data_IF_160634903835
#
_entry.id   IF_160634903835
#
_cell.length_a   1.000
_cell.length_b   1.000
_cell.length_c   1.000
_cell.angle_alpha   90.00
_cell.angle_beta   90.00
_cell.angle_gamma   90.00
#
_symmetry.space_group_name_H-M   'P 1'
#
loop_
_entity.id
_entity.type
_entity.pdbx_description
1 polymer ?
#
# COMPACT_ATOMS: atom_id res chain seq x y z
N UNK A 1 9.52 15.97 -7.50
CA UNK A 1 10.31 14.66 -7.75
C UNK A 1 9.60 13.62 -6.67
N UNK A 2 9.32 12.32 -7.07
CA UNK A 2 8.29 11.48 -6.55
C UNK A 2 9.16 10.99 -5.67
N UNK A 3 8.84 10.83 -4.71
CA UNK A 3 9.56 9.79 -3.65
C UNK A 3 8.86 8.58 -3.90
N UNK A 4 9.47 7.39 -4.74
CA UNK A 4 9.36 5.94 -4.82
C UNK A 4 10.78 6.25 -3.13
N UNK A 5 9.76 4.95 -2.83
CA UNK A 5 10.67 4.60 -1.19
C UNK A 5 12.08 3.94 -2.05
N UNK A 6 13.37 5.23 -1.01
CA UNK A 6 14.67 4.44 -1.84
C UNK A 6 15.20 3.39 -1.38
N UNK A 7 14.35 2.33 -1.24
CA UNK A 7 14.53 1.00 -1.09
C UNK A 7 15.35 0.33 -2.18
N UNK A 8 16.36 0.14 -2.28
CA UNK A 8 16.99 -0.47 -3.31
C UNK A 8 16.02 -2.25 -3.63
N UNK A 9 16.41 -2.00 -5.05
CA UNK A 9 15.54 -3.98 -5.53
C UNK A 9 15.83 -4.63 -4.47
N UNK A 10 17.20 -4.77 -4.84
CA UNK A 10 18.19 -5.99 -3.76
C UNK A 10 17.75 -6.16 -2.48
N UNK A 11 17.09 -4.93 -1.72
CA UNK A 11 16.67 -4.90 -0.17
C UNK A 11 15.41 -5.31 -0.52
N UNK A 12 14.98 -5.63 -1.35
CA UNK A 12 13.01 -5.57 -1.44
C UNK A 12 12.79 -6.93 -1.70
N UNK A 13 13.99 -7.99 -1.68
CA UNK A 13 13.90 -9.66 -1.93
C UNK A 13 14.00 -9.73 -1.01
N UNK A 14 14.57 -9.23 0.00
CA UNK A 14 14.79 -10.03 1.61
C UNK A 14 13.35 -9.83 2.14
N UNK A 15 12.35 -9.06 1.85
CA UNK A 15 11.04 -9.39 2.56
C UNK A 15 10.12 -9.30 2.09
N UNK A 16 8.77 -9.86 2.78
CA UNK A 16 7.54 -9.69 2.03
C UNK A 16 6.52 -8.40 2.65
N UNK A 17 6.37 -7.61 1.38
CA UNK A 17 6.02 -6.38 1.57
C UNK A 17 4.28 -6.41 1.65
N UNK A 18 3.31 -5.23 1.94
CA UNK A 18 2.15 -5.32 1.88
C UNK A 18 1.65 -5.38 0.62
N UNK A 19 1.89 -5.29 -1.11
CA UNK A 19 1.60 -5.38 -2.07
C UNK A 19 1.72 -6.52 -2.36
N UNK A 20 2.98 -7.36 -1.99
CA UNK A 20 3.32 -8.85 -1.96
C UNK A 20 2.04 -9.63 -1.18
N UNK A 21 1.75 -9.62 -0.05
CA UNK A 21 0.50 -9.93 0.13
C UNK A 21 -0.90 -10.04 -0.26
N UNK A 22 -0.72 -8.95 -1.14
CA UNK A 22 -2.30 -8.59 -1.94
C UNK A 22 -2.13 -9.72 -3.27
N UNK A 23 -0.63 -10.40 -3.86
CA UNK A 23 -0.38 -11.15 -4.97
C UNK A 23 -0.48 -12.48 -4.44
N UNK A 24 -0.07 -12.95 -3.16
CA UNK A 24 -0.04 -14.06 -2.71
C UNK A 24 -1.45 -14.65 -2.03
N UNK A 25 -2.42 -13.61 -1.47
CA UNK A 25 -3.67 -14.27 -1.44
C UNK A 25 -4.78 -13.70 -2.75
N UNK A 26 -4.12 -13.33 -3.90
CA UNK A 26 -4.86 -13.32 -4.94
C UNK A 26 -4.84 -14.77 -5.86
N UNK A 27 -6.56 -15.02 -6.25
CA UNK A 27 -5.99 -16.27 -7.54
C UNK A 27 -5.20 -16.27 -8.65
N UNK A 28 -4.27 -15.59 -8.48
CA UNK A 28 -3.57 -15.15 -9.61
C UNK A 28 -2.13 -15.99 -9.79
N UNK A 29 -2.23 -17.09 -9.81
CA UNK A 29 -1.59 -18.31 -9.84
C UNK A 29 -0.10 -17.77 -11.00
N UNK A 30 0.06 -17.23 -11.86
CA UNK A 30 0.96 -16.04 -12.93
C UNK A 30 1.67 -15.42 -12.28
N UNK A 31 1.00 -15.04 -11.14
CA UNK A 31 1.40 -13.31 -10.39
C UNK A 31 2.25 -13.60 -9.54
N UNK A 32 1.85 -15.39 -8.93
CA UNK A 32 2.56 -15.78 -7.66
C UNK A 32 3.85 -16.25 -7.93
N UNK A 33 3.82 -17.05 -9.41
CA UNK A 33 4.92 -17.94 -9.64
C UNK A 33 6.24 -16.25 -9.90
N UNK A 34 5.73 -14.92 -10.40
CA UNK A 34 6.44 -14.04 -10.40
C UNK A 34 7.21 -13.22 -9.74
N UNK A 35 6.82 -13.85 -8.70
CA UNK A 35 6.33 -12.85 -7.20
C UNK A 35 7.66 -13.38 -6.80
N UNK A 36 7.50 -15.18 -6.68
CA UNK A 36 8.56 -15.90 -6.06
C UNK A 36 10.01 -16.14 -7.26
N UNK A 37 9.76 -15.57 -8.06
CA UNK A 37 11.06 -16.07 -9.53
C UNK A 37 12.03 -14.28 -8.72
N UNK A 38 11.01 -13.52 -8.62
CA UNK A 38 11.60 -12.29 -8.42
C UNK A 38 12.66 -12.22 -6.81
N UNK A 39 11.53 -12.80 -5.89
CA UNK A 39 11.93 -12.86 -4.32
C UNK A 39 13.37 -13.59 -4.61
N UNK A 40 13.34 -14.77 -5.48
CA UNK A 40 14.73 -15.42 -5.83
C UNK A 40 16.01 -14.90 -6.36
N UNK A 41 15.98 -13.94 -6.99
CA UNK A 41 16.88 -13.26 -7.83
C UNK A 41 16.62 -13.65 -9.11
N UNK A 42 15.40 -14.88 -9.31
CA UNK A 42 15.76 -15.33 -11.16
C UNK A 42 14.28 -14.44 -11.65
N UNK A 43 14.08 -13.24 -11.57
CA UNK A 43 13.58 -12.36 -12.71
C UNK A 43 14.36 -10.99 -12.10
N UNK A 44 13.75 -10.32 -12.70
CA UNK A 44 13.87 -8.24 -12.64
C UNK A 44 12.25 -8.66 -12.45
N UNK A 45 12.14 -7.49 -11.83
CA UNK A 45 10.77 -6.91 -11.67
C UNK A 45 10.23 -6.12 -12.74
N UNK A 46 8.95 -6.34 -13.35
CA UNK A 46 8.31 -5.69 -14.15
C UNK A 46 8.58 -4.19 -14.00
N UNK A 47 8.65 -3.77 -15.74
CA UNK A 47 8.71 -2.48 -16.08
C UNK A 47 7.62 -1.67 -15.73
N UNK A 48 7.03 -0.81 -15.12
CA UNK A 48 5.57 -0.19 -15.19
C UNK A 48 5.93 1.40 -15.68
N UNK A 49 6.56 1.61 -16.15
CA UNK A 49 7.02 3.40 -16.52
C UNK A 49 6.49 3.51 -17.80
N UNK A 50 5.69 2.52 -18.41
CA UNK A 50 4.95 2.19 -19.51
C UNK A 50 3.26 2.75 -19.26
N UNK A 51 2.94 2.50 -17.80
CA UNK A 51 1.68 1.89 -17.16
C UNK A 51 1.20 2.88 -16.96
N UNK A 52 0.49 3.85 -17.57
CA UNK A 52 -0.48 5.38 -16.71
C UNK A 52 -0.87 5.17 -15.69
N UNK A 53 -1.71 4.45 -15.59
CA UNK A 53 -2.23 3.93 -14.23
C UNK A 53 -1.60 4.16 -12.97
N UNK A 54 -0.32 3.34 -13.10
CA UNK A 54 0.85 2.79 -12.15
C UNK A 54 1.12 4.41 -12.04
N UNK A 55 1.84 5.24 -12.99
CA UNK A 55 2.53 6.47 -12.56
C UNK A 55 1.49 7.58 -12.37
N UNK A 56 0.30 7.05 -12.39
CA UNK A 56 -0.68 8.50 -11.77
C UNK A 56 -1.11 8.33 -10.64
N UNK A 57 -1.03 6.89 -9.72
CA UNK A 57 -1.06 6.58 -8.66
C UNK A 57 0.49 7.24 -8.02
N UNK A 58 1.74 6.57 -8.29
CA UNK A 58 3.02 7.26 -7.68
C UNK A 58 2.34 8.93 -7.96
N UNK A 59 2.61 9.75 -9.05
CA UNK A 59 2.31 10.68 -8.74
C UNK A 59 1.71 11.39 -8.38
N UNK A 60 0.25 11.14 -7.87
CA UNK A 60 -0.65 11.68 -7.03
C UNK A 60 -0.54 11.26 -5.47
N UNK A 61 0.02 10.53 -4.81
CA UNK A 61 0.48 10.03 -3.88
C UNK A 61 0.60 10.92 -2.72
N UNK A 62 1.65 12.09 -3.21
CA UNK A 62 2.17 13.54 -2.24
C UNK A 62 0.71 14.12 -2.15
N UNK A 63 -0.23 14.46 -3.51
CA UNK A 63 -1.24 15.26 -3.77
C UNK A 63 -2.39 14.38 -2.41
N UNK A 64 -2.44 13.10 -2.86
CA UNK A 64 -3.29 12.47 -1.82
C UNK A 64 -3.17 12.81 -0.37
N UNK A 65 -2.05 12.48 0.55
CA UNK A 65 -1.87 12.73 1.52
C UNK A 65 -2.04 14.54 2.15
N UNK A 66 -1.54 15.32 0.74
CA UNK A 66 -1.92 16.83 1.73
C UNK A 66 -3.05 16.80 1.25
N UNK A 67 -3.92 16.47 0.51
CA UNK A 67 -5.37 16.62 0.19
C UNK A 67 -6.21 15.84 1.83
N UNK A 68 -5.86 14.77 2.09
CA UNK A 68 -6.34 13.96 3.47
C UNK A 68 -6.08 14.99 4.38
N UNK A 69 -4.85 15.54 5.25
CA UNK A 69 -4.29 16.58 5.80
C UNK A 69 -5.11 17.40 5.78
N UNK A 70 -5.02 18.21 4.72
CA UNK A 70 -6.22 19.61 4.46
C UNK A 70 -7.51 19.30 5.40
N UNK A 71 -7.87 18.24 4.85
CA UNK A 71 -9.74 18.04 4.71
C UNK A 71 -10.13 17.28 6.03
N UNK A 72 -9.36 16.35 6.91
CA UNK A 72 -9.50 16.23 8.11
C UNK A 72 -8.97 17.21 9.00
N UNK A 73 -7.74 17.72 8.92
CA UNK A 73 -7.21 18.34 10.07
C UNK A 73 -6.32 17.27 10.70
N UNK A 74 -5.89 16.20 10.24
CA UNK A 74 -5.06 15.34 10.71
C UNK A 74 -3.79 15.43 9.82
N UNK A 75 -2.49 15.15 10.81
CA UNK A 75 -1.21 14.78 9.70
C UNK A 75 -1.06 13.14 9.96
N UNK A 76 -0.22 13.23 8.76
CA UNK A 76 0.30 12.03 8.24
C UNK A 76 1.51 12.07 8.60
N UNK A 77 2.73 11.22 9.51
CA UNK A 77 3.87 11.29 9.43
C UNK A 77 4.12 10.00 9.18
N UNK A 78 5.96 9.74 9.46
CA UNK A 78 6.63 8.61 8.88
C UNK A 78 6.58 8.28 7.02
N UNK A 79 6.08 9.00 6.60
CA UNK A 79 6.14 8.91 5.08
C UNK A 79 7.25 7.80 4.21
N UNK A 80 6.96 6.94 3.29
CA UNK A 80 7.58 6.04 2.97
C UNK A 80 8.43 5.22 3.87
N UNK A 81 8.20 5.45 5.19
CA UNK A 81 9.21 4.61 6.23
C UNK A 81 8.89 2.87 6.28
N UNK A 82 10.24 1.79 6.05
CA UNK A 82 10.14 1.12 6.04
C UNK A 82 9.84 0.51 7.63
N UNK A 83 8.89 -0.16 7.86
CA UNK A 83 8.68 -1.16 9.17
C UNK A 83 8.71 -2.40 9.62
N UNK A 84 9.60 -3.04 9.92
CA UNK A 84 9.73 -4.58 9.96
C UNK A 84 8.77 -5.23 11.23
N UNK A 85 8.40 -6.13 11.03
CA UNK A 85 7.70 -7.04 11.93
C UNK A 85 8.53 -7.72 13.32
N UNK A 86 8.70 -6.75 14.58
CA UNK A 86 8.97 -6.91 15.57
C UNK A 86 9.59 -8.49 15.87
N UNK A 87 8.99 -9.52 15.17
CA UNK A 87 9.39 -11.06 15.60
C UNK A 87 9.62 -11.77 14.64
N UNK A 88 9.28 -11.60 13.49
CA UNK A 88 9.80 -11.67 12.01
C UNK A 88 9.86 -10.95 11.33
N UNK A 89 11.58 -10.85 10.77
CA UNK A 89 11.77 -9.37 10.14
C UNK A 89 11.67 -9.77 8.61
N UNK A 90 11.57 -10.76 8.17
CA UNK A 90 11.27 -10.60 6.78
C UNK A 90 9.90 -10.51 6.26
N UNK A 91 8.99 -10.22 7.59
CA UNK A 91 7.78 -9.32 7.30
C UNK A 91 7.73 -8.03 7.00
N UNK A 92 7.66 -7.32 6.01
CA UNK A 92 7.81 -5.92 6.56
C UNK A 92 6.74 -5.07 5.65
N UNK A 93 6.76 -4.01 5.63
CA UNK A 93 5.84 -2.66 4.95
C UNK A 93 6.70 -1.44 4.88
N UNK A 94 6.35 -1.06 3.71
CA UNK A 94 7.00 0.33 3.42
C UNK A 94 5.44 1.19 3.20
N UNK A 95 5.42 1.74 4.25
CA UNK A 95 4.39 2.38 4.77
C UNK A 95 4.02 4.33 3.70
N UNK A 96 2.82 4.40 3.58
CA UNK A 96 2.79 5.89 2.62
C UNK A 96 2.36 6.98 4.07
N UNK A 97 2.33 6.29 4.96
CA UNK A 97 2.48 6.93 6.34
C UNK A 97 1.94 6.53 7.68
N UNK A 98 1.51 7.10 8.65
CA UNK A 98 0.68 6.74 9.52
C UNK A 98 0.15 7.66 10.27
N UNK A 99 -1.45 7.92 10.48
CA UNK A 99 -1.82 8.98 10.75
C UNK A 99 -2.00 9.26 12.70
N UNK A 100 -1.67 10.77 12.74
CA UNK A 100 -1.00 11.13 14.08
C UNK A 100 -2.67 11.33 15.12
N UNK A 101 -2.72 10.84 16.17
CA UNK A 101 -3.93 11.01 17.25
C UNK A 101 -4.63 9.83 16.89
N UNK A 102 -4.94 9.58 15.99
CA UNK A 102 -5.53 8.01 15.66
C UNK A 102 -5.09 6.90 15.70
N UNK A 103 -3.22 6.84 15.13
CA UNK A 103 -2.66 5.90 15.12
C UNK A 103 -2.82 4.91 13.64
N UNK A 104 -3.66 5.62 12.91
CA UNK A 104 -3.76 4.43 11.58
C UNK A 104 -2.83 4.37 10.83
N UNK A 105 -2.79 3.37 10.08
CA UNK A 105 -1.89 3.38 9.34
C UNK A 105 -2.66 3.81 7.76
N UNK A 106 -1.80 5.29 7.32
CA UNK A 106 -2.33 5.60 5.63
C UNK A 106 -2.08 5.10 4.43
N UNK A 107 -3.19 4.66 3.60
CA UNK A 107 -2.48 4.03 2.14
C UNK A 107 -3.01 5.13 1.50
N UNK A 108 -2.20 5.07 0.43
CA UNK A 108 -3.14 6.35 -0.47
C UNK A 108 -3.42 5.26 -1.89
N UNK A 109 -4.28 5.58 -3.18
CA UNK A 109 -4.38 4.24 -3.58
C UNK A 109 -5.05 5.79 -4.64
N UNK A 110 -4.78 5.59 -6.24
CA UNK A 110 -5.58 6.21 -7.13
C UNK A 110 -6.51 4.95 -7.86
N UNK A 111 -7.43 5.21 -8.44
CA UNK A 111 -8.37 4.26 -8.63
C UNK A 111 -9.65 5.32 -10.34
N UNK A 112 -9.28 4.23 -10.82
CA UNK A 112 -10.11 4.56 -12.25
C UNK A 112 -11.66 4.73 -11.87
N UNK A 113 -12.73 5.48 -12.33
CA UNK A 113 -13.46 5.84 -11.88
C UNK A 113 -14.92 4.88 -12.21
N UNK A 114 -14.49 4.41 -12.74
CA UNK A 114 -15.77 3.42 -13.21
C UNK A 114 -15.35 1.85 -12.48
N UNK A 115 -14.36 1.51 -12.41
CA UNK A 115 -13.41 0.42 -11.26
C UNK A 115 -13.77 0.98 -10.01
N UNK A 116 -14.28 2.42 -9.55
CA UNK A 116 -14.51 2.20 -8.10
C UNK A 116 -16.25 1.79 -7.42
N UNK A 117 -15.79 1.33 -6.19
CA UNK A 117 -16.63 1.41 -5.53
C UNK A 117 -15.79 1.57 -3.91
N UNK A 118 -16.91 1.55 -3.05
CA UNK A 118 -16.34 1.12 -1.59
C UNK A 118 -16.06 -0.08 -1.21
N UNK A 119 -17.08 -0.68 -1.68
CA UNK A 119 -16.92 -2.37 -1.00
C UNK A 119 -15.47 -2.69 -2.22
N UNK A 120 -15.37 -2.73 -3.73
CA UNK A 120 -14.43 -2.90 -4.29
C UNK A 120 -12.99 -2.36 -4.20
N UNK A 121 -13.00 -1.45 -3.72
CA UNK A 121 -11.51 -1.02 -3.20
C UNK A 121 -10.87 -1.58 -1.62
N UNK A 122 -12.18 -1.75 -0.66
CA UNK A 122 -11.91 -2.35 0.10
C UNK A 122 -11.78 -3.66 0.28
N UNK A 123 -12.28 -4.53 -0.81
CA UNK A 123 -11.71 -5.89 -1.21
C UNK A 123 -10.31 -5.94 -1.76
N UNK A 124 -10.05 -5.01 -2.82
CA UNK A 124 -9.15 -5.08 -3.69
C UNK A 124 -7.81 -5.03 -2.68
N UNK A 125 -7.70 -4.08 -1.68
CA UNK A 125 -6.42 -3.51 -1.00
C UNK A 125 -6.36 -4.13 0.82
N UNK A 126 -7.36 -5.16 0.73
CA UNK A 126 -7.69 -5.94 2.37
C UNK A 126 -6.30 -6.21 2.46
N UNK A 127 -6.28 -7.64 1.51
CA UNK A 127 -4.87 -8.07 2.23
C UNK A 127 -3.34 -7.13 2.39
N UNK A 128 -3.08 -6.05 1.72
CA UNK A 128 -2.15 -4.72 1.81
C UNK A 128 -2.45 -4.47 3.29
N UNK A 129 -3.69 -3.75 3.18
CA UNK A 129 -3.61 -2.97 4.35
C UNK A 129 -3.81 -3.85 6.15
N UNK A 130 -4.36 -4.84 5.83
CA UNK A 130 -4.12 -6.21 6.74
C UNK A 130 -2.84 -6.49 7.10
N UNK A 131 -1.67 -6.70 6.18
CA UNK A 131 -0.63 -7.06 6.10
C UNK A 131 0.26 -5.90 7.01
N UNK A 132 -0.09 -4.74 6.75
CA UNK A 132 0.96 -3.46 6.63
C UNK A 132 0.26 -3.37 8.76
N UNK A 133 -1.14 -2.79 8.97
CA UNK A 133 -1.58 -3.19 10.25
C UNK A 133 -1.11 -4.43 11.20
N UNK A 134 -0.93 -5.23 11.00
CA UNK A 134 0.08 -7.03 10.94
C UNK A 134 1.89 -6.65 11.48
N UNK A 135 2.12 -5.95 10.28
CA UNK A 135 3.56 -5.61 10.59
C UNK A 135 3.63 -4.55 11.79
N UNK A 136 3.00 -3.54 11.73
CA UNK A 136 3.13 -1.92 12.72
C UNK A 136 2.36 -2.56 13.87
N UNK A 137 1.49 -3.64 14.09
CA UNK A 137 0.77 -4.01 15.13
C UNK A 137 -0.14 -2.75 15.71
N UNK A 138 -0.63 -1.71 14.20
CA UNK A 138 -1.61 -1.05 14.67
C UNK A 138 -2.73 -1.87 14.32
N UNK A 139 -4.41 -0.89 14.77
CA UNK A 139 -5.21 -1.59 14.95
C UNK A 139 -6.16 -0.94 13.64
N UNK A 140 -5.82 0.09 13.08
CA UNK A 140 -6.93 0.50 11.86
C UNK A 140 -5.87 0.96 11.04
N UNK A 141 -6.33 1.08 9.81
CA UNK A 141 -5.92 1.71 8.30
C UNK A 141 -7.23 2.59 7.80
N UNK A 142 -6.38 3.83 7.58
CA UNK A 142 -7.31 4.84 6.51
C UNK A 142 -6.96 4.25 4.93
N UNK A 143 -7.52 4.57 4.38
CA UNK A 143 -7.50 3.99 2.37
C UNK A 143 -8.16 5.44 2.32
N UNK A 144 -7.15 5.95 1.70
CA UNK A 144 -7.11 7.01 1.35
C UNK A 144 -7.53 7.14 -0.28
N UNK A 145 -8.35 7.39 -1.48
CA UNK A 145 -8.87 7.46 -2.42
C UNK A 145 -8.87 8.73 -3.33
N UNK A 146 -8.23 8.84 -4.72
CA UNK A 146 -8.40 9.38 -5.81
C UNK A 146 -8.71 9.28 -6.59
N UNK A 147 -10.11 9.07 -7.06
CA UNK A 147 -10.51 8.79 -8.01
C UNK A 147 -10.09 9.57 -9.35
N UNK A 148 -10.15 9.06 -10.94
CA UNK A 148 -9.90 10.04 -11.92
C UNK A 148 -11.14 11.01 -12.33
N UNK A 149 -11.91 10.59 -12.05
CA UNK A 149 -13.39 11.90 -11.83
C UNK A 149 -13.13 13.02 -10.81
N UNK A 150 -12.04 13.25 -10.17
CA UNK A 150 -12.04 14.28 -9.31
C UNK A 150 -12.34 13.91 -7.79
N UNK A 151 -13.10 12.71 -7.75
CA UNK A 151 -13.87 12.53 -6.10
C UNK A 151 -12.48 12.11 -5.24
N UNK A 152 -12.66 11.94 -4.00
CA UNK A 152 -12.03 11.98 -2.77
C UNK A 152 -12.46 11.33 -2.28
N UNK A 153 -12.40 9.99 -1.58
CA UNK A 153 -12.96 8.98 -0.92
C UNK A 153 -12.05 8.31 0.79
N UNK A 154 -12.48 8.74 1.71
CA UNK A 154 -11.58 7.76 2.49
C UNK A 154 -12.35 6.51 3.06
N UNK A 155 -11.81 5.75 3.77
CA UNK A 155 -12.28 4.10 3.91
C UNK A 155 -11.37 4.06 5.14
N UNK A 156 -12.22 3.81 6.55
CA UNK A 156 -11.50 2.79 7.56
C UNK A 156 -11.72 1.54 7.80
N UNK A 157 -10.85 1.13 7.65
CA UNK A 157 -10.46 -0.34 7.94
C UNK A 157 -9.85 -1.02 8.39
N UNK A 158 -11.07 -1.58 10.22
CA UNK A 158 -10.04 -2.58 11.30
C UNK A 158 -9.30 -3.02 10.94
N UNK A 159 -8.86 -3.49 11.91
CA UNK A 159 -7.67 -4.96 12.10
C UNK A 159 -9.07 -6.19 11.75
N UNK A 160 -8.72 -6.95 11.27
CA UNK A 160 -9.37 -8.43 11.44
C UNK A 160 -8.70 -9.44 11.98
N UNK A 161 -9.43 -9.76 13.27
CA UNK A 161 -8.58 -11.20 13.44
C UNK A 161 -8.78 -12.69 12.72
N UNK A 162 -8.25 -12.92 11.55
CA UNK A 162 -8.03 -14.17 10.88
C UNK A 162 -8.25 -15.23 12.39
N UNK A 163 -9.67 -15.79 12.76
CA UNK A 163 -9.95 -17.28 13.21
C UNK A 163 -9.44 -17.97 12.61
#
# INVERSE_FOLDING_TARGET
MSGRSNIPYAHRRSFIGGSDARIILSNDEAALIRLWREKRGEAEPEDLSGNLIVQLGTATEELNRTWYERNTGRSVRDVQRLVKHSAIPWMAATLDGIVEGTEAVFEAKFMLPWSFSEEAAAEKYMAQVQHNMWVTHLRTSVLSIITGGGKWVEITIPWTHST
#
